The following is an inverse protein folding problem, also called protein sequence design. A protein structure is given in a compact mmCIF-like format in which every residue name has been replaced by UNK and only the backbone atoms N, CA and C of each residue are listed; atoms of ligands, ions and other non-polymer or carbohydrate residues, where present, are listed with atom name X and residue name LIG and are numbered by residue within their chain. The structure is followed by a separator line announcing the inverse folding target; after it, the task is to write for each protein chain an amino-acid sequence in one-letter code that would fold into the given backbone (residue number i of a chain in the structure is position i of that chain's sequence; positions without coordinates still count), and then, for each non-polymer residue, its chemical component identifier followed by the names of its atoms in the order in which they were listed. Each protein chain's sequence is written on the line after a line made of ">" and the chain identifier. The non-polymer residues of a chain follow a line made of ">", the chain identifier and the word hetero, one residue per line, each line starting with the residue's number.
data_IF_945326016624
#
_entry.id   IF_945326016624
#
_cell.length_a   1.000
_cell.length_b   1.000
_cell.length_c   1.000
_cell.angle_alpha   90.00
_cell.angle_beta   90.00
_cell.angle_gamma   90.00
#
_symmetry.space_group_name_H-M   'P 1'
#
loop_
_entity.id
_entity.type
_entity.pdbx_description
1 polymer ?
#
# COMPACT_ATOMS: atom_id res chain seq x y z
N UNK A 1 8.61 15.91 -6.90
CA UNK A 1 7.42 15.69 -7.53
C UNK A 1 7.03 14.75 -6.29
N UNK A 2 6.79 15.18 -5.30
CA UNK A 2 5.97 14.59 -4.20
C UNK A 2 4.81 13.61 -4.15
N UNK A 3 4.61 12.41 -4.45
CA UNK A 3 3.54 11.63 -4.86
C UNK A 3 2.65 11.99 -3.55
N UNK A 4 1.48 12.51 -4.02
CA UNK A 4 -0.04 13.07 -3.17
C UNK A 4 -0.32 11.89 -2.67
N UNK A 5 -0.10 11.65 -1.81
CA UNK A 5 -0.46 10.60 -0.63
C UNK A 5 -2.05 10.60 -0.75
N UNK A 6 -2.89 9.63 -1.21
CA UNK A 6 -4.31 9.39 -2.10
C UNK A 6 -4.48 8.97 -1.01
N UNK A 7 -5.26 9.71 0.08
CA UNK A 7 -5.69 9.26 1.40
C UNK A 7 -7.17 9.61 1.36
N UNK A 8 -8.19 8.70 1.29
CA UNK A 8 -9.52 8.38 1.89
C UNK A 8 -10.07 9.54 2.80
N UNK A 9 -10.72 10.56 1.81
CA UNK A 9 -10.54 11.79 3.01
C UNK A 9 -12.45 11.81 2.68
N UNK A 10 -12.77 12.00 4.00
CA UNK A 10 -13.97 12.15 4.66
C UNK A 10 -14.20 13.37 4.92
N UNK A 11 -15.21 14.41 4.57
CA UNK A 11 -15.38 15.83 4.64
C UNK A 11 -16.58 15.67 5.62
N UNK A 12 -16.73 16.21 6.55
CA UNK A 12 -18.14 16.18 7.22
C UNK A 12 -18.09 17.77 7.49
N UNK A 13 -19.19 18.74 7.25
CA UNK A 13 -19.25 19.76 6.85
C UNK A 13 -20.69 20.41 8.03
N UNK A 14 -20.36 21.15 9.06
CA UNK A 14 -21.45 21.45 10.28
C UNK A 14 -21.45 20.81 11.16
N UNK A 15 -20.59 19.78 11.86
CA UNK A 15 -20.09 19.08 13.05
C UNK A 15 -20.29 19.76 14.57
N UNK A 16 -21.13 19.23 15.16
CA UNK A 16 -20.95 19.96 16.36
C UNK A 16 -19.90 19.60 17.01
N UNK A 17 -20.24 20.38 18.03
CA UNK A 17 -18.23 20.66 18.63
C UNK A 17 -18.55 20.19 20.01
N UNK A 18 -20.62 19.80 20.70
CA UNK A 18 -20.53 18.49 21.39
C UNK A 18 -20.12 17.36 21.14
N UNK A 19 -19.92 16.71 20.14
CA UNK A 19 -19.62 15.74 19.31
C UNK A 19 -17.91 15.25 19.68
N UNK A 20 -17.45 16.34 19.14
CA UNK A 20 -15.82 16.37 19.52
C UNK A 20 -15.29 16.23 20.56
N UNK A 21 -14.07 15.06 20.72
CA UNK A 21 -13.28 14.70 21.74
C UNK A 21 -12.54 16.07 22.56
N UNK A 22 -12.36 16.09 23.72
CA UNK A 22 -12.23 16.93 24.51
C UNK A 22 -10.82 17.73 24.53
N UNK A 23 -10.03 16.94 23.43
CA UNK A 23 -8.48 17.63 23.40
C UNK A 23 -8.98 18.28 22.41
N UNK A 24 -9.76 18.02 21.20
CA UNK A 24 -9.84 18.53 19.62
C UNK A 24 -11.09 19.88 20.39
N UNK A 25 -11.33 20.01 21.33
CA UNK A 25 -12.41 20.93 21.98
C UNK A 25 -11.51 22.58 22.35
N UNK A 26 -10.53 22.03 22.76
CA UNK A 26 -9.57 23.12 23.58
C UNK A 26 -9.83 24.07 22.96
N UNK A 27 -9.05 24.22 21.53
CA UNK A 27 -8.64 25.61 20.55
C UNK A 27 -9.67 25.95 20.02
N UNK A 28 -11.53 25.66 20.05
CA UNK A 28 -12.34 25.56 19.42
C UNK A 28 -13.01 27.50 20.04
N UNK A 29 -13.12 27.54 21.26
CA UNK A 29 -13.91 28.84 21.78
C UNK A 29 -15.01 28.39 21.77
N UNK A 30 -15.80 29.67 21.82
CA UNK A 30 -17.50 29.30 21.87
C UNK A 30 -18.14 29.48 20.30
N UNK A 31 -17.47 27.96 19.62
CA UNK A 31 -17.61 28.14 18.14
C UNK A 31 -18.54 26.87 18.43
N UNK A 32 -20.05 27.12 17.82
CA UNK A 32 -20.83 26.14 17.51
C UNK A 32 -20.98 24.64 16.93
N UNK A 33 -20.25 24.76 15.23
CA UNK A 33 -20.18 23.99 14.31
C UNK A 33 -19.07 24.09 13.70
N UNK A 34 -17.74 22.95 13.34
CA UNK A 34 -16.77 22.79 13.01
C UNK A 34 -17.09 22.15 11.27
N UNK A 35 -15.97 22.22 10.50
CA UNK A 35 -15.78 21.05 9.66
C UNK A 35 -14.70 20.24 9.59
N UNK A 36 -15.00 18.74 9.69
CA UNK A 36 -14.02 17.99 10.16
C UNK A 36 -13.50 17.33 9.09
N UNK A 37 -12.35 16.95 8.72
CA UNK A 37 -11.81 16.36 7.70
C UNK A 37 -11.12 15.49 8.40
N UNK A 38 -11.56 14.29 8.00
CA UNK A 38 -10.56 13.03 8.37
C UNK A 38 -10.29 12.32 7.61
N UNK A 39 -8.38 12.18 7.51
CA UNK A 39 -8.04 11.68 6.48
C UNK A 39 -7.29 10.55 6.75
N UNK A 40 -7.86 9.28 6.33
CA UNK A 40 -6.91 8.05 6.48
C UNK A 40 -6.03 7.69 6.33
N UNK A 41 -4.48 7.39 6.98
CA UNK A 41 -3.40 7.00 6.27
C UNK A 41 -3.74 5.68 5.96
N UNK A 42 -3.20 5.09 4.47
CA UNK A 42 -3.28 3.69 3.96
C UNK A 42 -2.91 2.61 5.04
N UNK A 43 -3.52 1.94 5.62
CA UNK A 43 -3.33 0.93 6.18
C UNK A 43 -1.93 0.01 5.86
N UNK A 44 -0.68 -0.59 6.31
CA UNK A 44 0.15 -1.55 6.17
C UNK A 44 0.20 -2.35 5.30
N UNK A 45 -1.55 -2.82 5.80
CA UNK A 45 -2.40 -3.87 4.87
C UNK A 45 -2.29 -3.35 3.76
N UNK A 46 -2.99 -2.12 3.58
CA UNK A 46 -3.62 -1.58 2.31
C UNK A 46 -2.15 -1.41 1.53
N UNK A 47 -1.13 -1.11 2.05
CA UNK A 47 0.06 -1.00 1.31
C UNK A 47 0.69 -2.44 0.97
N UNK A 48 0.70 -3.60 1.57
CA UNK A 48 0.98 -4.79 1.28
C UNK A 48 0.25 -5.05 0.23
N UNK A 49 -0.95 -5.33 -0.18
CA UNK A 49 -1.70 -5.39 -0.87
C UNK A 49 -1.71 -5.09 -2.06
N UNK A 50 -1.06 -3.28 -2.08
CA UNK A 50 -1.15 -2.77 -3.58
C UNK A 50 0.23 -3.27 -4.09
N UNK A 51 1.40 -3.46 -3.61
CA UNK A 51 2.21 -4.03 -3.89
C UNK A 51 1.85 -5.42 -4.22
N UNK A 52 1.15 -6.33 -3.92
CA UNK A 52 1.23 -7.76 -3.92
C UNK A 52 0.73 -7.53 -5.28
N UNK A 53 -0.35 -6.59 -5.77
CA UNK A 53 -0.71 -6.28 -6.99
C UNK A 53 -0.19 -6.10 -8.41
N UNK A 54 0.96 -5.06 -8.19
CA UNK A 54 2.15 -5.08 -8.95
C UNK A 54 2.79 -5.76 -9.10
N UNK A 55 3.19 -6.48 -7.91
CA UNK A 55 4.12 -7.74 -8.64
C UNK A 55 3.22 -8.90 -9.01
N UNK A 56 2.60 -8.79 -9.15
CA UNK A 56 1.27 -10.27 -10.10
C UNK A 56 1.67 -9.48 -11.50
N UNK A 57 1.22 -8.23 -11.77
CA UNK A 57 0.84 -7.42 -13.00
C UNK A 57 2.53 -7.64 -13.45
N UNK A 58 3.87 -7.53 -12.75
CA UNK A 58 4.97 -7.65 -13.35
C UNK A 58 5.19 -9.19 -13.82
N UNK A 59 4.80 -9.72 -12.89
CA UNK A 59 4.75 -11.35 -13.65
C UNK A 59 3.92 -11.61 -14.92
N UNK A 60 2.36 -11.09 -14.75
CA UNK A 60 2.03 -11.62 -16.01
C UNK A 60 2.60 -10.57 -17.59
N UNK A 61 2.99 -9.77 -16.97
CA UNK A 61 4.01 -9.06 -17.96
C UNK A 61 5.14 -9.80 -18.32
N UNK A 62 6.46 -10.85 -17.66
CA UNK A 62 6.90 -11.09 -17.90
C UNK A 62 6.95 -12.44 -18.55
N UNK A 63 5.47 -13.16 -18.27
CA UNK A 63 5.35 -14.35 -18.73
C UNK A 63 4.37 -14.02 -20.08
N UNK A 64 4.14 -12.65 -20.77
CA UNK A 64 4.00 -12.45 -22.17
C UNK A 64 5.44 -11.93 -22.77
N UNK A 65 6.52 -11.76 -22.38
CA UNK A 65 7.65 -11.43 -23.00
C UNK A 65 8.14 -12.41 -23.84
N UNK A 66 8.66 -11.74 -25.26
CA UNK A 66 9.23 -12.97 -25.57
C UNK A 66 10.76 -13.45 -25.59
N UNK A 67 10.79 -14.75 -25.08
CA UNK A 67 12.10 -15.22 -24.59
C UNK A 67 11.68 -15.48 -23.03
N UNK A 68 10.37 -15.31 -22.51
CA UNK A 68 9.98 -16.16 -21.11
C UNK A 68 9.91 -17.69 -21.49
N UNK A 69 10.51 -18.34 -20.66
CA UNK A 69 10.85 -19.92 -21.08
C UNK A 69 9.90 -20.30 -19.69
N UNK A 70 8.85 -21.47 -19.42
CA UNK A 70 8.39 -21.51 -18.08
C UNK A 70 9.19 -22.78 -17.78
N UNK A 71 9.59 -22.74 -16.61
CA UNK A 71 10.30 -24.31 -16.26
C UNK A 71 9.37 -24.93 -15.09
N UNK A 72 9.69 -26.14 -14.58
CA UNK A 72 9.31 -27.05 -13.22
C UNK A 72 9.80 -26.76 -12.53
N UNK A 73 9.23 -26.54 -11.40
CA UNK A 73 9.95 -26.35 -9.53
C UNK A 73 11.20 -27.24 -9.96
N UNK A 74 11.32 -28.78 -10.67
CA UNK A 74 12.47 -29.62 -10.71
C UNK A 74 13.72 -28.88 -11.29
N UNK A 75 12.96 -28.30 -12.40
CA UNK A 75 14.65 -27.79 -13.61
C UNK A 75 14.52 -26.43 -12.68
N UNK A 76 14.05 -26.09 -11.92
CA UNK A 76 14.30 -24.59 -11.13
C UNK A 76 15.42 -24.64 -9.78
N UNK A 77 14.98 -26.33 -9.16
CA UNK A 77 15.73 -26.47 -8.44
C UNK A 77 16.90 -27.00 -8.25
N UNK A 78 17.38 -27.90 -10.02
CA UNK A 78 18.21 -27.80 -10.84
C UNK A 78 19.45 -27.08 -10.83
N UNK A 79 18.69 -26.30 -11.51
CA UNK A 79 19.37 -24.49 -11.98
C UNK A 79 20.04 -24.15 -10.86
N UNK A 80 19.52 -23.94 -9.67
CA UNK A 80 19.91 -22.95 -8.79
C UNK A 80 21.15 -23.88 -7.90
N UNK A 81 20.78 -25.37 -7.86
CA UNK A 81 21.93 -26.13 -6.88
C UNK A 81 23.44 -25.86 -7.95
N UNK A 82 22.98 -26.68 -9.26
CA UNK A 82 24.33 -26.34 -10.53
C UNK A 82 24.80 -24.62 -9.81
N UNK A 83 24.43 -23.76 -9.81
CA UNK A 83 24.87 -22.38 -9.47
C UNK A 83 25.38 -22.26 -8.24
N UNK A 84 24.85 -22.94 -7.13
CA UNK A 84 25.04 -22.98 -5.52
C UNK A 84 27.10 -23.54 -5.95
N UNK A 85 26.70 -24.64 -6.43
CA UNK A 85 27.72 -25.87 -6.17
C UNK A 85 29.09 -25.37 -6.79
N UNK A 86 28.88 -24.48 -7.99
CA UNK A 86 29.82 -23.84 -8.83
C UNK A 86 30.55 -22.69 -7.60
N UNK A 87 29.63 -22.12 -6.73
CA UNK A 87 30.61 -21.13 -5.78
C UNK A 87 31.57 -22.29 -4.65
N UNK A 88 31.16 -23.17 -4.26
CA UNK A 88 31.08 -23.89 -3.02
C UNK A 88 32.95 -24.04 -3.49
N UNK A 89 33.29 -24.17 -4.66
CA UNK A 89 34.76 -24.65 -5.10
C UNK A 89 35.88 -23.75 -5.03
#
# INVERSE_FOLDING_TARGET
>A
MRAMDEREKIIREDYPVERLPEDLREGLGDAARVKVTVERAPSLRDQKLANWTEIKALIEELHRSPGFVPVTTEEAVARVRELRDEWDR
#
